data_IF_877870417554
#
_entry.id   IF_877870417554
#
_cell.length_a   1.000
_cell.length_b   1.000
_cell.length_c   1.000
_cell.angle_alpha   90.00
_cell.angle_beta   90.00
_cell.angle_gamma   90.00
#
_symmetry.space_group_name_H-M   'P 1'
#
loop_
_entity.id
_entity.type
_entity.pdbx_description
1 polymer ?
#
# COMPACT_ATOMS: atom_id res chain seq x y z
N UNK A 1 8.10 -5.63 -25.86
CA UNK A 1 7.28 -4.11 -25.07
C UNK A 1 6.17 -4.40 -24.40
N UNK A 2 5.85 -5.31 -23.33
CA UNK A 2 5.03 -4.95 -22.88
C UNK A 2 4.61 -4.73 -21.55
N UNK A 3 6.25 -4.52 -20.59
CA UNK A 3 6.54 -4.94 -19.38
C UNK A 3 6.34 -3.06 -18.97
N UNK A 4 6.75 -1.85 -19.86
CA UNK A 4 6.54 -0.85 -19.47
C UNK A 4 5.63 -0.56 -18.37
N UNK A 5 4.40 -0.29 -19.03
CA UNK A 5 2.92 -0.48 -18.48
C UNK A 5 2.88 -0.89 -17.14
N UNK A 6 2.97 -2.74 -17.06
CA UNK A 6 2.99 -3.42 -16.23
C UNK A 6 4.06 -2.95 -14.88
N UNK A 7 5.13 -2.12 -15.21
CA UNK A 7 5.61 -1.68 -14.01
C UNK A 7 5.21 -0.30 -13.54
N UNK A 8 4.41 0.53 -14.43
CA UNK A 8 3.99 1.89 -14.02
C UNK A 8 2.53 1.50 -13.32
N UNK A 9 1.99 0.43 -13.59
CA UNK A 9 0.78 -0.09 -12.94
C UNK A 9 1.45 -0.49 -11.66
N UNK A 10 2.31 -1.05 -11.50
CA UNK A 10 2.79 -2.01 -10.08
C UNK A 10 2.84 -0.39 -9.02
N UNK A 11 3.82 0.38 -9.67
CA UNK A 11 4.49 1.51 -9.00
C UNK A 11 3.38 2.53 -8.43
N UNK A 12 2.17 2.76 -9.09
CA UNK A 12 0.76 3.17 -9.05
C UNK A 12 0.03 3.15 -8.17
N UNK A 13 -0.23 1.64 -8.11
CA UNK A 13 -1.10 0.86 -7.15
C UNK A 13 -0.58 0.77 -6.04
N UNK A 14 0.99 0.72 -5.83
CA UNK A 14 1.80 0.97 -4.76
C UNK A 14 1.49 1.93 -4.15
N UNK A 15 1.79 3.59 -4.59
CA UNK A 15 1.60 4.64 -3.67
C UNK A 15 0.25 5.03 -3.75
N UNK A 16 -0.80 4.17 -4.55
CA UNK A 16 -2.08 4.67 -3.89
C UNK A 16 -2.54 4.03 -2.26
N UNK A 17 -2.30 3.17 -2.42
CA UNK A 17 -2.47 2.14 -0.92
C UNK A 17 -1.29 2.57 0.46
N UNK A 18 -0.25 3.33 -0.29
CA UNK A 18 0.49 4.30 0.39
C UNK A 18 -0.20 5.42 1.13
N UNK A 19 -0.45 6.00 0.37
CA UNK A 19 -0.92 7.44 0.61
C UNK A 19 -2.28 7.28 1.39
N UNK A 20 -3.50 6.08 0.87
CA UNK A 20 -4.07 5.54 1.86
C UNK A 20 -3.59 5.48 2.77
N UNK A 21 -3.03 4.73 3.41
CA UNK A 21 -2.27 4.19 4.57
C UNK A 21 -1.54 5.45 5.52
N UNK A 22 -1.22 6.68 4.96
CA UNK A 22 -0.81 7.50 5.18
C UNK A 22 -2.00 8.80 5.55
N UNK A 23 -3.08 8.15 4.96
CA UNK A 23 -4.57 9.35 5.46
C UNK A 23 -5.25 8.59 6.99
N UNK A 24 -5.28 7.31 6.92
CA UNK A 24 -5.70 6.57 7.70
C UNK A 24 -4.45 6.98 9.29
N UNK A 25 -3.19 7.04 9.36
CA UNK A 25 -2.23 7.32 10.29
C UNK A 25 -2.93 8.76 10.73
N UNK A 26 -2.89 9.81 10.11
CA UNK A 26 -3.23 11.31 10.23
C UNK A 26 -4.77 11.45 10.67
N UNK A 27 -5.77 10.57 10.02
CA UNK A 27 -7.15 10.70 10.95
C UNK A 27 -6.67 9.76 12.25
N UNK A 28 -6.15 9.06 12.70
CA UNK A 28 -6.18 8.36 13.86
C UNK A 28 -4.68 9.45 14.84
N UNK A 29 -4.81 10.88 14.61
CA UNK A 29 -3.81 11.54 14.92
C UNK A 29 -2.05 11.36 14.97
N UNK A 30 -1.93 10.33 14.35
CA UNK A 30 0.14 10.89 13.58
C UNK A 30 0.04 12.14 13.53
N UNK A 31 1.28 12.55 13.40
CA UNK A 31 1.75 14.11 13.22
C UNK A 31 2.58 13.79 11.66
N UNK A 32 2.09 14.96 11.51
CA UNK A 32 2.74 15.01 9.78
C UNK A 32 4.07 15.52 9.86
N UNK A 33 5.03 14.63 9.05
CA UNK A 33 6.34 14.44 9.36
C UNK A 33 7.12 13.16 7.67
N UNK A 34 8.22 13.27 8.23
CA UNK A 34 8.44 12.27 7.16
C UNK A 34 8.09 10.85 7.10
N UNK A 35 7.01 10.51 6.32
CA UNK A 35 6.52 9.24 5.96
C UNK A 35 7.09 8.12 5.21
N UNK A 36 8.21 7.81 6.07
CA UNK A 36 9.16 6.63 5.58
C UNK A 36 9.06 5.41 5.16
N UNK A 37 8.99 4.66 4.13
CA UNK A 37 8.13 3.59 3.88
C UNK A 37 7.87 2.18 5.21
N UNK A 38 8.69 2.29 5.67
CA UNK A 38 9.49 1.58 6.96
C UNK A 38 8.58 1.63 8.01
N UNK A 39 8.44 3.02 7.99
CA UNK A 39 7.56 3.74 9.50
C UNK A 39 6.03 3.73 9.10
N UNK A 40 5.45 3.72 7.79
CA UNK A 40 4.40 3.73 7.68
C UNK A 40 3.66 2.68 7.62
N UNK A 41 4.40 1.17 7.32
CA UNK A 41 4.02 -0.15 7.44
C UNK A 41 4.06 -0.68 8.55
N UNK A 42 4.80 -0.39 9.61
CA UNK A 42 4.96 -0.67 11.01
C UNK A 42 3.62 0.09 11.65
N UNK A 43 3.55 1.20 11.99
CA UNK A 43 2.50 2.23 12.37
C UNK A 43 0.99 1.77 11.53
N UNK A 44 1.09 1.45 10.64
CA UNK A 44 -0.42 0.79 9.98
C UNK A 44 -0.51 -0.42 10.44
N UNK A 45 0.15 -1.36 10.34
CA UNK A 45 0.06 -2.92 11.10
C UNK A 45 -0.19 -3.06 12.50
N UNK A 46 0.64 -2.18 13.59
CA UNK A 46 1.04 -2.09 14.64
C UNK A 46 -0.29 -1.32 15.49
N UNK A 47 -0.81 0.13 15.04
CA UNK A 47 -2.04 0.68 15.59
C UNK A 47 -2.66 0.03 15.36
N UNK A 48 -3.14 0.35 14.03
CA UNK A 48 -4.49 0.19 12.93
C UNK A 48 -5.12 -0.90 13.29
N UNK A 49 -4.20 -2.02 12.77
CA UNK A 49 -4.83 -3.25 12.77
C UNK A 49 -4.62 -4.56 14.06
N UNK A 50 -3.34 -3.93 14.94
CA UNK A 50 -3.06 -5.18 15.51
C UNK A 50 -3.94 -4.46 17.20
N UNK A 51 -3.71 -2.95 17.35
CA UNK A 51 -3.69 -2.40 18.50
C UNK A 51 -5.64 -2.36 18.52
N UNK A 52 -5.53 -1.50 17.76
CA UNK A 52 -6.79 -0.64 17.42
C UNK A 52 -8.06 -1.93 16.99
N UNK A 53 -7.41 -2.57 16.11
CA UNK A 53 -8.35 -3.22 15.33
C UNK A 53 -9.34 -2.82 14.50
N UNK A 54 -8.87 -1.63 13.79
CA UNK A 54 -9.88 -0.63 12.53
C UNK A 54 -10.21 -1.54 11.79
N UNK A 55 -8.88 -1.96 11.01
CA UNK A 55 -8.90 -2.90 10.09
C UNK A 55 -8.69 -4.21 10.11
N UNK A 56 -8.97 -5.07 8.60
CA UNK A 56 -8.54 -6.29 8.92
C UNK A 56 -7.02 -6.97 8.66
N UNK A 57 -6.73 -8.10 9.61
CA UNK A 57 -6.00 -8.57 9.93
C UNK A 57 -5.01 -9.09 8.39
N UNK A 58 -5.34 -9.06 7.57
CA UNK A 58 -5.28 -9.60 6.03
C UNK A 58 -4.22 -8.09 5.66
N UNK A 59 -4.92 -7.10 5.68
CA UNK A 59 -4.19 -5.59 4.95
C UNK A 59 -2.91 -5.17 5.29
N UNK A 60 -2.58 -5.70 6.80
CA UNK A 60 -1.28 -6.12 7.90
C UNK A 60 -0.03 -6.32 6.76
N UNK A 61 0.10 -6.77 5.78
CA UNK A 61 0.81 -7.59 5.01
C UNK A 61 1.16 -6.82 3.64
N UNK A 62 0.22 -6.02 3.11
CA UNK A 62 -0.15 -5.48 1.96
C UNK A 62 0.90 -4.34 1.42
N UNK A 63 1.16 -3.60 2.27
CA UNK A 63 1.93 -2.77 2.04
C UNK A 63 3.85 -3.10 1.80
N UNK A 64 4.06 -3.92 2.39
CA UNK A 64 5.28 -3.98 2.47
C UNK A 64 5.48 -5.21 1.01
N UNK A 65 4.40 -6.45 0.76
CA UNK A 65 4.72 -7.37 -0.04
C UNK A 65 4.63 -6.12 -1.43
N UNK A 66 3.82 -5.30 -1.53
CA UNK A 66 3.38 -4.51 -2.70
C UNK A 66 5.11 -3.45 -2.64
N UNK A 67 5.89 -2.87 -2.03
CA UNK A 67 6.40 -2.34 -2.33
C UNK A 67 7.88 -3.05 -2.80
N UNK A 68 7.65 -4.56 -2.76
CA UNK A 68 8.58 -5.44 -3.42
C UNK A 68 8.28 -5.63 -4.45
N UNK A 69 7.56 -5.69 -4.73
CA UNK A 69 6.88 -6.20 -6.52
C UNK A 69 7.52 -4.04 -6.61
N UNK A 70 6.88 -3.32 -6.62
CA UNK A 70 6.94 -1.80 -6.46
C UNK A 70 8.93 -1.74 -7.11
N UNK A 71 9.57 -2.37 -6.12
CA UNK A 71 11.36 -2.02 -6.51
C UNK A 71 11.39 -2.72 -7.54
N UNK A 72 10.88 -4.10 -7.61
CA UNK A 72 11.38 -4.57 -9.03
C UNK A 72 11.10 -4.10 -10.29
N UNK A 73 9.96 -3.31 -10.23
CA UNK A 73 9.67 -2.57 -11.19
C UNK A 73 9.73 -1.53 -11.83
N UNK A 74 10.88 -0.38 -10.67
CA UNK A 74 11.56 0.86 -10.67
C UNK A 74 13.00 0.46 -10.87
N UNK A 75 13.57 -0.72 -10.22
CA UNK A 75 14.97 -0.57 -10.37
C UNK A 75 15.73 -1.87 -10.28
N UNK A 76 14.48 -2.87 -11.35
CA UNK A 76 15.33 -4.23 -11.77
C UNK A 76 14.89 -4.46 -13.37
N UNK A 77 16.20 -5.09 -13.83
CA UNK A 77 16.23 -5.67 -15.23
C UNK A 77 14.96 -6.50 -15.94
N UNK A 78 14.56 -7.41 -14.67
CA UNK A 78 13.40 -8.42 -14.39
C UNK A 78 12.36 -7.27 -14.37
N UNK A 79 11.49 -6.78 -15.47
CA UNK A 79 9.89 -6.30 -15.08
C UNK A 79 8.62 -7.20 -14.51
N UNK A 80 8.02 -6.34 -13.87
CA UNK A 80 6.77 -6.86 -13.85
C UNK A 80 5.93 -7.46 -14.91
N UNK A 81 5.24 -9.01 -14.72
CA UNK A 81 4.64 -9.48 -15.33
C UNK A 81 3.09 -8.74 -14.84
N UNK A 82 1.78 -9.07 -15.96
CA UNK A 82 0.77 -8.67 -15.93
C UNK A 82 -0.08 -9.41 -14.89
N UNK A 83 0.13 -10.90 -14.34
CA UNK A 83 -0.37 -11.51 -13.12
C UNK A 83 -0.01 -10.42 -11.85
N UNK A 84 1.31 -10.37 -12.16
CA UNK A 84 1.88 -9.26 -10.34
C UNK A 84 1.30 -8.12 -10.59
N UNK A 85 1.18 -7.21 -11.47
CA UNK A 85 0.39 -5.93 -11.63
C UNK A 85 -0.87 -6.01 -11.37
N UNK A 86 -1.99 -6.82 -11.80
CA UNK A 86 -3.03 -7.06 -11.22
C UNK A 86 -2.81 -7.48 -10.14
N UNK A 87 -2.33 -8.21 -9.56
CA UNK A 87 -2.19 -8.47 -7.90
C UNK A 87 -2.41 -6.97 -7.13
N UNK A 88 -1.13 -6.24 -7.79
CA UNK A 88 -1.14 -5.09 -7.30
C UNK A 88 -2.01 -4.01 -6.97
N UNK A 89 -3.26 -3.90 -8.14
CA UNK A 89 -4.18 -3.46 -8.17
C UNK A 89 -5.15 -3.65 -7.20
N UNK A 90 -5.38 -5.14 -7.04
CA UNK A 90 -6.51 -5.75 -5.95
C UNK A 90 -6.27 -5.17 -4.73
N UNK A 91 -5.02 -5.59 -4.35
CA UNK A 91 -4.19 -5.31 -3.12
C UNK A 91 -4.47 -3.59 -2.38
N UNK A 92 -4.16 -3.03 -3.82
CA UNK A 92 -4.74 -1.23 -3.68
C UNK A 92 -6.00 -0.93 -3.28
N UNK A 93 -7.11 -1.74 -4.28
CA UNK A 93 -8.37 -1.63 -4.15
C UNK A 93 -8.73 -2.14 -2.61
N UNK A 94 -8.41 -3.01 -2.38
CA UNK A 94 -8.22 -3.96 -0.90
C UNK A 94 -8.25 -2.62 -0.22
N UNK A 95 -7.51 -1.68 0.01
CA UNK A 95 -6.74 -0.88 1.16
C UNK A 95 -7.77 0.14 0.97
N UNK A 96 -7.89 0.54 -0.11
CA UNK A 96 -8.50 2.18 -0.65
C UNK A 96 -10.11 2.13 -0.01
N UNK A 97 -10.53 0.46 -0.30
CA UNK A 97 -11.82 0.32 -0.05
C UNK A 97 -12.20 -0.06 1.51
N UNK A 98 -11.28 -0.41 2.30
CA UNK A 98 -11.46 -0.17 3.67
C UNK A 98 -11.16 1.05 4.63
N UNK A 99 -10.41 1.75 4.05
CA UNK A 99 -9.51 3.13 4.47
C UNK A 99 -10.86 4.02 4.22
N UNK A 100 -11.17 3.95 2.97
CA UNK A 100 -12.36 5.04 2.28
C UNK A 100 -13.70 5.30 2.96
N UNK A 101 -14.23 3.76 3.30
CA UNK A 101 -15.03 3.43 4.39
C UNK A 101 -14.99 3.61 5.82
N UNK A 102 -14.00 4.11 6.37
CA UNK A 102 -13.47 4.45 7.86
C UNK A 102 -13.47 5.96 7.61
N UNK A 103 -12.86 6.78 6.88
CA UNK A 103 -12.75 7.85 6.72
C UNK A 103 -14.28 8.38 6.57
N UNK A 104 -15.03 8.21 5.84
CA UNK A 104 -16.02 8.66 5.38
C UNK A 104 -17.05 9.04 6.85
N UNK A 105 -16.75 7.82 7.34
CA UNK A 105 -17.61 7.94 9.22
C UNK A 105 -17.53 9.61 10.10
#
# INVERSE_FOLDING_TARGET
MTTARYNACANRAYFAAFQAAIAALLDQGAKRGNFDHKWVQAEFSRKLIKRRKIYPGRLSSHLMKMQGVRNRADYSDKGVSKSEASQQIKKAQDMLTFIGKELEK
#
